data_IF_075947055248
#
_entry.id   IF_075947055248
#
_cell.length_a   1.000
_cell.length_b   1.000
_cell.length_c   1.000
_cell.angle_alpha   90.00
_cell.angle_beta   90.00
_cell.angle_gamma   90.00
#
_symmetry.space_group_name_H-M   'P 1'
#
loop_
_entity.id
_entity.type
_entity.pdbx_description
1 polymer ?
#
# COMPACT_ATOMS: atom_id res chain seq x y z
N UNK A 1 19.48 11.69 -29.77
CA UNK A 1 19.17 10.23 -29.13
C UNK A 1 19.62 10.52 -27.42
N UNK A 2 18.07 10.41 -26.66
CA UNK A 2 18.47 10.40 -25.33
C UNK A 2 16.70 10.32 -25.27
N UNK A 3 15.54 9.38 -25.09
CA UNK A 3 14.38 9.29 -24.92
C UNK A 3 14.05 8.90 -23.95
N UNK A 4 14.07 9.54 -22.83
CA UNK A 4 13.50 9.91 -21.21
C UNK A 4 12.18 10.09 -21.39
N UNK A 5 10.95 10.03 -22.46
CA UNK A 5 9.80 10.38 -22.45
C UNK A 5 8.75 8.56 -22.87
N UNK A 6 9.18 7.71 -22.25
CA UNK A 6 8.48 6.51 -22.19
C UNK A 6 8.21 6.18 -20.88
N UNK A 7 8.65 7.09 -19.55
CA UNK A 7 7.91 6.34 -18.32
C UNK A 7 6.80 7.28 -17.76
N UNK A 8 6.59 7.88 -18.20
CA UNK A 8 5.17 9.19 -18.20
C UNK A 8 3.70 8.49 -18.82
N UNK A 9 3.63 7.49 -19.76
CA UNK A 9 2.18 7.05 -20.40
C UNK A 9 1.21 6.46 -19.92
N UNK A 10 2.00 5.57 -18.72
CA UNK A 10 0.78 4.94 -17.32
C UNK A 10 0.64 6.29 -16.74
N UNK A 11 0.93 7.06 -16.41
CA UNK A 11 0.08 7.96 -15.52
C UNK A 11 -1.19 8.67 -16.31
N UNK A 12 -2.47 7.77 -16.43
CA UNK A 12 -3.46 8.06 -16.55
C UNK A 12 -4.25 8.69 -15.28
N UNK A 13 -4.05 9.92 -15.17
CA UNK A 13 -4.68 10.91 -14.67
C UNK A 13 -6.12 10.69 -15.26
N UNK A 14 -6.95 10.27 -14.49
CA UNK A 14 -8.34 10.75 -13.80
C UNK A 14 -9.05 10.29 -13.32
N UNK A 15 -9.02 10.24 -11.86
CA UNK A 15 -9.67 10.44 -10.63
C UNK A 15 -9.57 8.77 -9.95
N UNK A 16 -8.09 8.54 -9.77
CA UNK A 16 -7.79 7.28 -9.43
C UNK A 16 -7.83 7.82 -7.90
N UNK A 17 -9.31 7.64 -6.87
CA UNK A 17 -9.14 7.64 -5.78
C UNK A 17 -7.96 6.14 -4.92
N UNK A 18 -7.19 7.06 -4.20
CA UNK A 18 -6.00 6.43 -3.62
C UNK A 18 -6.50 6.58 -2.04
N UNK A 19 -5.92 4.69 -1.73
CA UNK A 19 -6.06 5.10 0.02
C UNK A 19 -4.64 4.41 0.56
N UNK A 20 -4.68 5.00 1.56
CA UNK A 20 -3.13 4.57 2.25
C UNK A 20 -3.43 2.96 2.88
N UNK A 21 -2.13 2.65 2.90
CA UNK A 21 -1.88 1.20 3.41
C UNK A 21 -0.76 1.46 4.34
N UNK A 22 -0.29 1.01 5.62
CA UNK A 22 0.49 0.86 6.17
C UNK A 22 1.57 -0.42 5.73
N UNK A 23 2.62 -0.25 5.56
CA UNK A 23 3.40 -1.44 5.42
C UNK A 23 4.26 -1.93 6.41
N UNK A 24 4.19 -2.53 6.92
CA UNK A 24 5.51 -3.26 7.90
C UNK A 24 6.69 -3.45 7.62
N UNK A 25 7.13 -2.34 6.49
CA UNK A 25 8.94 -3.06 5.83
C UNK A 25 9.59 -2.67 7.37
N UNK A 26 10.62 -3.74 7.35
CA UNK A 26 11.39 -4.01 8.41
C UNK A 26 11.26 -3.76 9.59
N UNK A 27 12.30 -4.10 10.54
CA UNK A 27 12.41 -4.25 11.98
C UNK A 27 11.56 -2.47 12.53
N UNK A 28 11.64 -1.79 11.92
CA UNK A 28 11.14 -0.17 12.27
C UNK A 28 10.25 0.14 12.01
N UNK A 29 9.32 -0.33 10.47
CA UNK A 29 8.08 -0.30 10.46
C UNK A 29 7.05 -1.24 11.19
N UNK A 30 7.39 -2.82 11.74
CA UNK A 30 6.92 -3.39 12.80
C UNK A 30 6.74 -2.79 14.17
N UNK A 31 7.70 -1.89 14.08
CA UNK A 31 8.23 -1.57 15.65
C UNK A 31 6.69 -0.67 15.75
N UNK A 32 6.50 0.34 14.98
CA UNK A 32 5.94 1.47 14.84
C UNK A 32 4.55 0.88 15.07
N UNK A 33 4.22 0.06 13.96
CA UNK A 33 2.91 -0.67 13.75
C UNK A 33 2.49 -0.94 14.65
N UNK A 34 3.41 -2.08 15.70
CA UNK A 34 3.00 -2.53 16.78
C UNK A 34 2.87 -1.41 18.01
N UNK A 35 3.39 -0.34 17.83
CA UNK A 35 3.01 0.86 18.68
C UNK A 35 1.57 1.53 18.61
N UNK A 36 1.65 1.72 17.31
CA UNK A 36 0.03 2.17 16.73
C UNK A 36 -1.20 1.24 17.45
N UNK A 37 -0.51 -0.15 17.67
CA UNK A 37 -1.45 -1.34 17.83
C UNK A 37 -2.40 -0.95 19.43
N UNK A 38 -0.98 -0.34 20.44
CA UNK A 38 -0.79 0.22 21.64
C UNK A 38 -1.53 1.34 21.91
N UNK A 39 -1.29 2.06 21.07
CA UNK A 39 -2.06 3.53 20.95
C UNK A 39 -3.31 3.53 20.17
N UNK A 40 -4.34 4.04 20.35
CA UNK A 40 -5.51 4.29 19.77
C UNK A 40 -5.36 5.97 19.48
N UNK A 41 -4.18 6.61 19.88
CA UNK A 41 -3.85 7.86 19.60
C UNK A 41 -2.80 8.28 19.40
N UNK A 42 -2.02 8.08 17.77
CA UNK A 42 -1.16 8.07 17.66
C UNK A 42 -0.35 9.68 17.79
N UNK A 43 0.67 9.75 18.51
CA UNK A 43 1.40 11.39 18.59
C UNK A 43 1.80 11.82 17.38
N UNK A 44 1.70 13.52 17.45
CA UNK A 44 2.65 13.81 16.01
C UNK A 44 3.51 13.10 15.58
N UNK A 45 4.88 12.54 16.71
CA UNK A 45 5.88 12.21 16.18
C UNK A 45 5.33 10.62 15.60
N UNK A 46 4.75 9.59 15.87
CA UNK A 46 4.35 8.79 15.40
C UNK A 46 3.57 8.42 14.46
N UNK A 47 2.93 9.47 13.94
CA UNK A 47 1.73 9.88 12.67
C UNK A 47 2.58 10.22 11.48
N UNK A 48 4.02 10.63 12.24
CA UNK A 48 5.03 10.96 11.34
C UNK A 48 6.03 10.24 10.72
N UNK A 49 5.98 9.33 11.73
CA UNK A 49 7.44 8.22 11.07
C UNK A 49 6.39 7.18 10.54
N UNK A 50 4.69 6.91 10.83
CA UNK A 50 3.95 6.08 9.96
C UNK A 50 3.70 6.36 8.72
N UNK A 51 3.57 7.49 8.46
CA UNK A 51 3.60 7.93 7.02
C UNK A 51 4.87 8.18 5.96
N UNK A 52 6.13 7.27 6.67
CA UNK A 52 6.96 6.87 5.68
C UNK A 52 6.91 5.53 5.36
N UNK A 53 6.40 4.93 6.05
CA UNK A 53 5.63 3.59 5.86
C UNK A 53 4.13 3.29 5.63
N UNK A 54 3.86 4.38 4.95
CA UNK A 54 2.37 4.75 4.17
C UNK A 54 2.81 4.68 3.00
N UNK A 55 2.04 3.96 2.00
CA UNK A 55 1.79 3.63 0.69
C UNK A 55 0.79 3.81 0.23
N UNK A 56 0.40 4.93 -1.11
CA UNK A 56 -1.22 4.77 -1.69
C UNK A 56 -0.80 4.22 -2.45
N UNK A 57 -2.14 3.08 -2.22
CA UNK A 57 -3.16 2.00 -3.27
C UNK A 57 -3.86 2.54 -3.85
N UNK A 58 -4.43 2.35 -5.07
CA UNK A 58 -5.66 2.48 -6.35
C UNK A 58 -6.47 1.59 -5.63
N UNK A 59 -8.01 2.40 -5.06
CA UNK A 59 -8.55 1.75 -4.02
C UNK A 59 -9.28 0.37 -4.93
N UNK A 60 -9.30 0.34 -5.95
CA UNK A 60 -9.48 -1.23 -6.70
C UNK A 60 -8.55 -2.14 -5.83
N UNK A 61 -7.36 -2.11 -5.84
CA UNK A 61 -6.24 -3.06 -5.28
C UNK A 61 -6.36 -2.86 -3.82
N UNK A 62 -6.50 -1.55 -3.01
CA UNK A 62 -7.07 -1.60 -1.72
C UNK A 62 -8.16 -2.41 -1.05
N UNK A 63 -9.21 -2.62 -2.00
CA UNK A 63 -10.54 -3.49 -1.86
C UNK A 63 -10.67 -5.01 -2.02
N UNK A 64 -9.14 -4.87 -3.23
CA UNK A 64 -9.13 -6.61 -2.94
C UNK A 64 -7.90 -7.00 -2.08
N UNK A 65 -7.18 -6.26 -1.55
CA UNK A 65 -6.71 -6.71 -0.05
C UNK A 65 -7.46 -6.68 1.21
N UNK A 66 -8.51 -5.38 1.04
CA UNK A 66 -9.51 -5.78 2.18
C UNK A 66 -10.10 -6.98 1.94
N UNK A 67 -10.64 -7.13 0.54
CA UNK A 67 -11.65 -8.89 0.32
C UNK A 67 -10.61 -9.52 0.93
N UNK A 68 -9.96 -9.75 0.48
CA UNK A 68 -8.64 -11.61 0.30
C UNK A 68 -8.19 -11.38 1.95
N UNK A 69 -8.78 -9.91 2.90
CA UNK A 69 -8.44 -10.40 4.50
C UNK A 69 -7.04 -10.30 4.60
N UNK A 70 -6.21 -9.40 3.56
CA UNK A 70 -4.78 -9.28 3.53
C UNK A 70 -4.51 -7.57 4.32
N UNK A 71 -5.75 -6.70 4.66
CA UNK A 71 -5.58 -5.39 5.46
C UNK A 71 -6.71 -5.93 6.85
N UNK A 72 -5.42 -5.24 7.71
CA UNK A 72 -5.70 -5.16 9.15
C UNK A 72 -6.39 -3.79 9.06
N UNK A 73 -7.57 -4.02 9.72
CA UNK A 73 -7.72 -2.49 10.01
C UNK A 73 -7.35 -2.30 11.79
N UNK A 74 -6.44 -1.56 11.91
CA UNK A 74 -5.99 -0.63 13.13
C UNK A 74 -6.86 0.20 13.83
N UNK A 75 -7.45 -0.12 14.94
CA UNK A 75 -8.77 0.98 15.42
C UNK A 75 -9.38 1.34 14.37
N UNK A 76 -10.18 0.81 13.57
CA UNK A 76 -10.50 0.45 12.21
C UNK A 76 -10.75 1.99 11.72
N UNK A 77 -9.32 2.66 11.36
CA UNK A 77 -8.86 3.74 10.72
C UNK A 77 -7.60 3.43 9.70
N UNK A 78 -6.88 2.57 10.50
CA UNK A 78 -4.85 2.51 10.10
C UNK A 78 -5.31 1.27 9.32
N UNK A 79 -5.49 1.35 7.73
CA UNK A 79 -5.21 -0.34 6.91
C UNK A 79 -3.68 -0.60 7.10
N UNK A 80 -3.37 -1.55 7.70
CA UNK A 80 -2.27 -2.50 7.76
C UNK A 80 -1.90 -3.96 6.98
N UNK A 81 -1.22 -3.79 6.34
CA UNK A 81 -0.76 -5.21 5.52
C UNK A 81 -0.46 -5.70 6.43
N UNK A 82 -0.81 -7.13 6.42
CA UNK A 82 -0.46 -8.29 7.46
C UNK A 82 0.02 -8.97 6.51
N UNK A 83 0.22 -9.16 5.32
CA UNK A 83 0.79 -10.04 4.76
C UNK A 83 1.94 -9.39 3.74
N UNK A 84 3.44 -9.49 3.63
CA UNK A 84 4.05 -8.76 2.48
C UNK A 84 4.52 -9.89 1.85
N UNK A 85 4.57 -11.07 2.16
CA UNK A 85 5.45 -12.41 1.47
C UNK A 85 4.68 -12.31 -0.70
N UNK A 86 3.44 -11.59 -0.53
CA UNK A 86 2.97 -10.99 -1.80
C UNK A 86 3.54 -10.25 -2.42
N UNK A 87 3.90 -9.06 -1.80
CA UNK A 87 4.21 -7.23 -2.06
C UNK A 87 5.41 -7.71 -2.79
N UNK A 88 5.96 -7.63 -4.25
CA UNK A 88 6.90 -7.44 -4.78
C UNK A 88 7.03 -6.17 -5.41
N UNK A 89 8.29 -5.03 -4.68
CA UNK A 89 8.83 -3.69 -4.83
C UNK A 89 9.29 -3.41 -6.08
N UNK A 90 9.02 -4.58 -6.89
CA UNK A 90 10.07 -4.52 -8.60
C UNK A 90 8.46 -4.15 -9.30
N UNK A 91 7.51 -4.89 -8.70
CA UNK A 91 6.19 -5.20 -9.44
C UNK A 91 4.93 -4.86 -8.84
N UNK A 92 4.36 -3.62 -8.87
CA UNK A 92 3.29 -3.16 -8.28
C UNK A 92 2.33 -3.95 -8.40
N UNK A 93 1.81 -4.51 -7.42
CA UNK A 93 0.68 -5.79 -7.28
C UNK A 93 0.50 -6.73 -8.58
N UNK A 94 2.08 -7.68 -8.45
CA UNK A 94 1.80 -9.09 -9.37
C UNK A 94 0.74 -9.67 -9.26
N UNK A 95 -0.55 -9.65 -9.65
CA UNK A 95 -1.85 -10.54 -9.42
C UNK A 95 -2.89 -9.77 -10.52
N UNK A 96 -2.80 -9.41 -11.25
CA UNK A 96 -4.08 -8.87 -12.35
C UNK A 96 -3.68 -9.12 -13.44
N UNK A 97 -2.47 -10.10 -14.64
CA UNK A 97 -2.69 -10.01 -16.12
C UNK A 97 -2.13 -11.01 -16.05
N UNK A 98 -2.76 -12.47 -15.83
CA UNK A 98 -3.17 -13.30 -16.22
C UNK A 98 -4.66 -14.17 -16.86
N UNK A 99 -5.53 -12.82 -17.04
CA UNK A 99 -7.05 -13.22 -17.28
C UNK A 99 -7.38 -12.12 -18.19
N UNK A 100 -6.35 -11.73 -19.27
CA UNK A 100 -7.81 -11.27 -20.40
C UNK A 100 -6.75 -10.73 -21.36
N UNK A 101 -6.10 -12.05 -22.01
CA UNK A 101 -5.49 -11.79 -23.95
C UNK A 101 -5.72 -12.81 -24.41
N UNK A 102 -7.29 -13.62 -24.94
CA UNK A 102 -7.08 -14.59 -25.56
C UNK A 102 -7.81 -14.17 -26.77
N UNK A 103 -7.08 -13.17 -27.62
CA UNK A 103 -7.62 -13.21 -28.98
C UNK A 103 -6.21 -12.33 -29.71
#
# INVERSE_FOLDING_TARGET
>A
MCDFEQAAKEMRLITDVTKPVLVPWGNRGQALIAELRDSPFPDRKLRRALQRYTVSVYEKQWQQLRNTGRLDMLHDQYPVLIDMDQYDENVGLQGLLSYDYVM
#
